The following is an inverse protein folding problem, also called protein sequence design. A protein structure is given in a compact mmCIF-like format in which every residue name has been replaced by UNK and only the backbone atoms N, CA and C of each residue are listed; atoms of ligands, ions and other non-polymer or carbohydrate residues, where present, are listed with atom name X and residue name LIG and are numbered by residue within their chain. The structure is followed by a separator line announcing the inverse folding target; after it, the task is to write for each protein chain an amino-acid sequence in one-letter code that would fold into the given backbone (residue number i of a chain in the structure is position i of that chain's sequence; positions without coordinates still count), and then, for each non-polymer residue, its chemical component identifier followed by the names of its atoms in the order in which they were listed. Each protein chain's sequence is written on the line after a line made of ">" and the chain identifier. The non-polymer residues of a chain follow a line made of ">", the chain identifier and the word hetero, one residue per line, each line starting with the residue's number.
data_IF_393510620606
#
_entry.id   IF_393510620606
#
_cell.length_a   1.000
_cell.length_b   1.000
_cell.length_c   1.000
_cell.angle_alpha   90.00
_cell.angle_beta   90.00
_cell.angle_gamma   90.00
#
_symmetry.space_group_name_H-M   'P 1'
#
loop_
_entity.id
_entity.type
_entity.pdbx_description
1 polymer ?
#
# COMPACT_ATOMS: atom_id res chain seq x y z
N UNK A 1 10.79 29.74 20.18
CA UNK A 1 9.81 29.33 21.34
C UNK A 1 10.47 28.70 21.97
N UNK A 2 11.04 28.81 23.07
CA UNK A 2 10.94 27.15 24.27
C UNK A 2 9.86 26.44 24.78
N UNK A 3 9.88 25.03 25.40
CA UNK A 3 8.74 24.48 26.05
C UNK A 3 8.58 24.70 27.35
N UNK A 4 7.40 25.04 27.47
CA UNK A 4 7.00 25.55 29.10
C UNK A 4 7.45 24.71 30.14
N UNK A 5 7.54 23.31 29.73
CA UNK A 5 7.70 22.62 30.24
C UNK A 5 8.81 21.55 30.36
N UNK A 6 9.93 21.56 30.03
CA UNK A 6 10.98 21.30 29.01
C UNK A 6 11.99 21.62 28.39
N UNK A 7 11.78 23.31 28.29
CA UNK A 7 13.16 24.25 27.79
C UNK A 7 13.46 23.50 26.31
N UNK A 8 12.66 22.88 25.88
CA UNK A 8 13.43 22.28 24.65
C UNK A 8 13.05 23.04 23.52
N UNK A 9 13.55 23.55 22.25
CA UNK A 9 13.60 24.61 21.60
C UNK A 9 12.06 24.08 20.75
N UNK A 10 11.39 24.62 20.04
CA UNK A 10 10.22 24.43 19.34
C UNK A 10 10.29 25.62 17.84
N UNK A 11 9.58 25.19 17.13
CA UNK A 11 9.42 25.83 15.61
C UNK A 11 7.90 26.35 15.86
N UNK A 12 7.53 27.20 14.73
CA UNK A 12 6.35 27.74 14.27
C UNK A 12 5.38 26.69 13.99
N UNK A 13 4.67 26.48 14.57
CA UNK A 13 3.10 25.77 14.35
C UNK A 13 3.25 24.25 14.61
N UNK A 14 3.89 23.82 15.69
CA UNK A 14 4.13 22.34 16.54
C UNK A 14 2.84 22.81 17.57
N UNK A 15 1.88 21.59 17.41
CA UNK A 15 0.51 21.30 18.03
C UNK A 15 1.22 20.67 19.36
N UNK A 16 2.61 19.78 19.69
CA UNK A 16 3.22 19.49 20.81
C UNK A 16 4.64 19.27 21.14
N UNK A 17 4.86 18.84 22.34
CA UNK A 17 6.36 18.98 22.12
C UNK A 17 7.08 17.68 21.84
N UNK A 18 8.06 17.60 21.03
CA UNK A 18 8.43 16.11 20.80
C UNK A 18 9.14 15.35 22.11
N UNK A 19 9.71 16.28 22.91
CA UNK A 19 10.45 15.72 24.02
C UNK A 19 9.42 14.99 24.84
N UNK A 20 8.59 16.26 25.35
CA UNK A 20 7.88 15.40 26.84
C UNK A 20 6.44 15.40 26.31
N UNK A 21 5.69 15.55 25.06
CA UNK A 21 4.70 15.13 24.32
C UNK A 21 3.52 16.31 24.91
N UNK A 22 4.04 17.11 25.80
CA UNK A 22 2.95 18.27 26.29
C UNK A 22 2.21 19.01 25.20
N UNK A 23 1.17 19.13 25.21
CA UNK A 23 -0.18 20.06 24.57
C UNK A 23 0.73 21.89 24.24
N UNK A 24 1.02 22.18 23.18
CA UNK A 24 1.83 23.59 22.73
C UNK A 24 0.74 24.61 23.25
N UNK A 25 0.48 24.83 24.51
CA UNK A 25 -0.61 25.87 24.28
C UNK A 25 -0.09 27.21 24.04
N UNK A 26 -0.42 27.58 22.45
CA UNK A 26 -0.02 28.78 21.80
C UNK A 26 -0.96 29.81 22.34
N UNK A 27 0.32 30.71 23.03
CA UNK A 27 -0.07 31.88 23.54
C UNK A 27 -1.02 32.84 23.15
N UNK A 28 -1.02 32.65 21.87
CA UNK A 28 -1.74 33.20 20.87
C UNK A 28 -3.09 33.19 20.17
N UNK A 29 -4.04 32.09 20.95
CA UNK A 29 -4.99 31.97 21.11
C UNK A 29 -6.16 32.74 22.12
N UNK A 30 -5.91 33.26 23.15
CA UNK A 30 -6.36 33.89 24.14
C UNK A 30 -6.79 35.08 22.86
N UNK A 31 -7.99 35.35 23.21
CA UNK A 31 -8.69 36.42 22.12
C UNK A 31 -9.24 37.30 23.31
N UNK A 32 -9.17 38.93 22.98
CA UNK A 32 -10.12 39.54 24.02
C UNK A 32 -11.39 39.85 23.98
N UNK A 33 -12.25 39.97 24.87
CA UNK A 33 -13.96 39.89 24.22
C UNK A 33 -14.12 41.62 23.86
N UNK A 34 -14.63 41.57 22.66
CA UNK A 34 -15.21 42.62 21.83
C UNK A 34 -16.10 43.84 22.55
N UNK A 35 -16.81 43.26 24.15
CA UNK A 35 -17.42 43.97 24.94
C UNK A 35 -17.14 44.28 25.96
N UNK A 36 -16.35 43.63 26.56
CA UNK A 36 -15.48 44.08 27.69
C UNK A 36 -14.31 43.95 28.20
N UNK A 37 -13.40 43.68 26.74
CA UNK A 37 -11.74 43.84 26.60
C UNK A 37 -11.09 42.39 27.61
N UNK A 38 -11.75 41.81 28.36
CA UNK A 38 -11.70 40.47 29.14
C UNK A 38 -11.10 39.14 28.04
N UNK A 39 -9.80 38.89 28.59
CA UNK A 39 -9.10 37.65 27.48
C UNK A 39 -10.23 36.67 28.00
N UNK A 40 -10.59 35.63 26.98
CA UNK A 40 -11.69 34.81 26.63
C UNK A 40 -10.62 33.30 26.46
N UNK A 41 -10.88 32.52 26.87
CA UNK A 41 -9.81 31.27 26.55
C UNK A 41 -10.59 30.40 24.96
N UNK A 42 -10.08 30.24 24.10
CA UNK A 42 -10.33 29.36 23.15
C UNK A 42 -11.75 28.27 23.35
N UNK A 43 -11.90 27.84 24.00
CA UNK A 43 -13.20 27.02 24.34
C UNK A 43 -13.97 27.24 24.86
N UNK A 44 -14.09 29.14 25.51
CA UNK A 44 -15.06 29.48 25.78
C UNK A 44 -15.95 30.08 24.79
N UNK A 45 -17.34 29.46 24.50
CA UNK A 45 -18.39 29.95 23.67
C UNK A 45 -19.15 31.42 24.75
N UNK A 46 -19.04 31.56 25.21
CA UNK A 46 -19.82 33.23 26.66
C UNK A 46 -18.34 33.86 27.20
N UNK A 47 -17.98 34.95 27.05
CA UNK A 47 -17.28 35.41 28.30
C UNK A 47 -18.05 35.43 29.08
N UNK A 48 -17.09 34.99 30.04
CA UNK A 48 -17.42 34.77 32.24
C UNK A 48 -17.56 35.74 32.33
N UNK A 49 -17.32 36.68 32.07
CA UNK A 49 -17.14 38.45 32.84
C UNK A 49 -18.33 39.26 32.23
N UNK A 50 -18.53 39.19 31.31
CA UNK A 50 -19.92 40.23 30.46
C UNK A 50 -21.11 39.46 29.91
N UNK A 51 -21.46 37.97 29.95
CA UNK A 51 -22.08 37.32 29.53
C UNK A 51 -22.69 36.93 27.82
N UNK A 52 -21.16 37.88 27.37
CA UNK A 52 -21.68 37.61 25.93
C UNK A 52 -21.21 37.04 25.02
N UNK A 53 -21.77 36.33 23.83
CA UNK A 53 -21.14 35.45 22.74
C UNK A 53 -20.33 35.57 22.51
N UNK A 54 -19.18 35.09 22.82
CA UNK A 54 -17.61 34.86 21.94
C UNK A 54 -17.93 34.71 20.68
N UNK A 55 -17.31 35.53 19.34
CA UNK A 55 -17.77 35.39 18.13
C UNK A 55 -17.08 34.23 17.59
N UNK A 56 -17.71 33.20 17.31
CA UNK A 56 -16.84 32.11 16.61
C UNK A 56 -16.13 32.17 15.58
N UNK A 57 -14.33 31.67 15.91
CA UNK A 57 -13.85 32.09 14.65
C UNK A 57 -14.71 31.95 13.61
N UNK A 58 -15.11 32.71 11.95
CA UNK A 58 -15.57 32.22 11.05
C UNK A 58 -14.90 31.05 10.71
N UNK A 59 -15.65 29.48 10.28
CA UNK A 59 -15.37 28.24 10.01
C UNK A 59 -14.85 28.59 8.67
N UNK A 60 -13.01 28.58 8.72
CA UNK A 60 -12.64 28.48 7.85
C UNK A 60 -13.07 27.41 6.71
N UNK A 61 -12.83 28.61 5.46
CA UNK A 61 -13.90 27.97 3.89
C UNK A 61 -13.51 27.00 3.78
N UNK A 62 -14.17 25.49 3.74
CA UNK A 62 -13.61 24.51 3.73
C UNK A 62 -12.52 24.00 2.17
N UNK A 63 -11.53 24.26 2.85
CA UNK A 63 -10.07 24.09 1.84
C UNK A 63 -11.23 23.84 0.41
N UNK A 64 -10.30 24.08 -0.68
CA UNK A 64 -11.10 23.00 -1.90
C UNK A 64 -10.58 21.56 -1.97
N UNK A 65 -11.46 20.66 -1.63
CA UNK A 65 -11.02 19.49 -1.60
C UNK A 65 -9.55 18.83 -2.50
N UNK A 66 -8.62 18.44 -1.30
CA UNK A 66 -7.45 18.56 -2.33
C UNK A 66 -8.33 16.92 -2.77
N UNK A 67 -7.94 16.29 -4.10
CA UNK A 67 -8.09 14.98 -4.40
C UNK A 67 -7.76 14.44 -3.26
N UNK A 68 -8.50 13.56 -2.79
CA UNK A 68 -7.94 12.38 -1.85
C UNK A 68 -6.89 11.66 -2.36
N UNK A 69 -5.95 12.15 -1.07
CA UNK A 69 -4.33 10.79 -1.09
C UNK A 69 -5.18 9.65 -1.32
N UNK A 70 -4.92 9.04 -3.13
CA UNK A 70 -4.82 7.30 -3.37
C UNK A 70 -4.17 6.69 -2.43
N UNK A 71 -5.20 6.69 -1.53
CA UNK A 71 -5.06 5.56 -0.18
C UNK A 71 -4.41 4.24 -1.22
N UNK A 72 -2.86 4.29 -1.58
CA UNK A 72 -2.43 3.09 -1.80
C UNK A 72 -2.83 2.08 -0.66
N UNK A 73 -3.77 1.15 -1.10
CA UNK A 73 -4.54 -0.09 -0.34
C UNK A 73 -3.15 -0.48 0.76
N UNK A 74 -3.45 0.52 2.09
CA UNK A 74 -2.48 -0.44 3.02
C UNK A 74 -2.53 -1.63 3.24
N UNK A 75 -1.35 -2.60 3.06
CA UNK A 75 -1.62 -4.19 3.17
C UNK A 75 -2.07 -4.77 4.45
N UNK A 76 -3.04 -5.85 4.19
CA UNK A 76 -3.81 -5.94 5.47
C UNK A 76 -3.08 -6.34 6.77
N UNK A 77 -3.29 -6.30 7.43
CA UNK A 77 -2.39 -6.76 8.94
C UNK A 77 -2.14 -8.09 8.95
N UNK A 78 -0.88 -8.74 8.49
CA UNK A 78 -0.28 -9.63 8.19
C UNK A 78 -1.08 -10.93 9.98
N UNK A 79 -2.17 -11.42 9.39
CA UNK A 79 -2.64 -12.34 10.76
C UNK A 79 -1.36 -13.23 10.90
N UNK A 80 -0.98 -13.27 12.68
CA UNK A 80 -0.31 -14.64 13.11
C UNK A 80 -0.25 -15.21 13.04
N UNK A 81 -1.05 -15.95 11.81
CA UNK A 81 -1.17 -17.45 11.37
C UNK A 81 0.31 -18.12 11.23
N UNK A 82 0.54 -19.34 12.04
CA UNK A 82 1.62 -20.23 11.32
C UNK A 82 2.46 -20.13 10.09
N UNK A 83 3.13 -19.34 9.42
CA UNK A 83 4.15 -19.48 8.65
C UNK A 83 4.53 -20.49 7.55
N UNK A 84 4.31 -21.75 8.12
CA UNK A 84 4.21 -23.05 8.08
C UNK A 84 3.48 -23.79 7.49
N UNK A 85 1.95 -23.55 7.74
CA UNK A 85 0.79 -23.77 7.16
C UNK A 85 0.47 -23.06 5.66
N UNK A 86 0.86 -21.82 5.67
CA UNK A 86 0.82 -21.00 4.21
C UNK A 86 1.81 -22.07 3.29
N UNK A 87 3.14 -21.94 3.60
CA UNK A 87 4.29 -23.03 2.51
C UNK A 87 3.33 -24.45 2.64
N UNK A 88 2.90 -25.26 3.31
CA UNK A 88 2.34 -26.17 2.97
C UNK A 88 1.09 -26.00 1.79
N UNK A 89 0.43 -25.24 2.23
CA UNK A 89 -0.74 -25.33 1.17
C UNK A 89 -0.26 -24.72 -0.22
N UNK A 90 0.83 -23.89 -0.64
CA UNK A 90 0.91 -23.17 -1.42
C UNK A 90 2.19 -24.50 -2.50
N UNK A 91 2.52 -25.47 -1.92
CA UNK A 91 3.06 -26.56 -2.81
C UNK A 91 1.98 -27.78 -3.12
N UNK A 92 0.81 -28.25 -2.25
CA UNK A 92 -0.52 -28.78 -2.67
C UNK A 92 -1.27 -28.19 -3.56
N UNK A 93 -1.76 -26.69 -3.11
CA UNK A 93 -2.67 -26.21 -4.39
C UNK A 93 -2.00 -25.17 -4.68
N UNK A 94 -1.87 -24.89 -5.88
CA UNK A 94 -1.31 -23.75 -6.51
C UNK A 94 -2.55 -22.46 -6.36
N UNK A 95 -1.91 -21.33 -5.46
CA UNK A 95 -3.14 -20.25 -5.31
C UNK A 95 -3.36 -20.25 -3.82
N UNK A 96 -3.31 -21.21 -3.23
CA UNK A 96 -3.55 -21.12 -1.77
C UNK A 96 -3.08 -20.37 -0.84
N UNK A 97 -1.76 -20.18 -1.27
CA UNK A 97 -0.80 -18.77 -0.49
C UNK A 97 -1.55 -17.94 -0.64
N UNK A 98 -2.09 -17.52 -1.77
CA UNK A 98 -2.68 -15.82 -2.20
C UNK A 98 -4.59 -15.97 -1.12
N UNK A 99 -4.95 -17.02 -1.16
CA UNK A 99 -5.83 -17.05 -0.92
C UNK A 99 -5.89 -17.09 0.94
N UNK A 100 -4.56 -17.29 0.85
CA UNK A 100 -4.22 -17.15 3.20
C UNK A 100 -3.69 -15.70 3.02
N UNK A 101 -3.23 -14.74 2.21
CA UNK A 101 -3.17 -13.13 1.98
C UNK A 101 -4.49 -12.56 1.91
N UNK A 102 -5.45 -12.77 2.05
CA UNK A 102 -6.51 -11.88 1.99
C UNK A 102 -7.17 -11.82 0.22
N UNK A 103 -6.08 -12.02 -0.67
CA UNK A 103 -6.28 -12.01 -2.14
C UNK A 103 -7.06 -12.82 -2.58
N UNK A 104 -8.36 -13.45 -1.95
CA UNK A 104 -8.84 -14.86 -2.76
C UNK A 104 -9.30 -14.40 -4.03
N UNK A 105 -9.74 -13.57 -4.90
CA UNK A 105 -9.62 -13.72 -6.49
C UNK A 105 -8.54 -14.28 -7.28
N UNK A 106 -6.85 -13.44 -7.25
CA UNK A 106 -5.81 -13.83 -7.50
C UNK A 106 -5.42 -15.40 -6.66
N UNK A 107 -5.92 -15.39 -6.10
CA UNK A 107 -5.98 -17.31 -5.69
C UNK A 107 -6.72 -17.89 -6.65
N UNK A 108 -8.05 -17.76 -6.98
CA UNK A 108 -8.73 -18.69 -7.78
C UNK A 108 -8.29 -18.12 -9.40
N UNK A 109 -7.89 -16.97 -9.58
CA UNK A 109 -7.45 -17.01 -11.30
C UNK A 109 -6.10 -17.73 -11.28
N UNK A 110 -5.18 -17.89 -10.26
CA UNK A 110 -3.88 -18.91 -10.38
C UNK A 110 -4.65 -20.13 -10.52
N UNK A 111 -5.14 -20.86 -9.65
CA UNK A 111 -6.05 -22.00 -9.57
C UNK A 111 -6.38 -22.37 -11.06
N UNK A 112 -6.88 -21.82 -11.93
CA UNK A 112 -7.85 -21.52 -12.99
C UNK A 112 -7.03 -22.18 -13.76
N UNK A 113 -5.75 -20.85 -13.64
CA UNK A 113 -4.68 -20.79 -14.92
C UNK A 113 -3.55 -21.76 -14.76
N UNK A 114 -3.43 -22.44 -13.60
CA UNK A 114 -2.91 -23.32 -13.33
C UNK A 114 -3.32 -24.96 -14.29
N UNK A 115 -4.54 -25.04 -14.39
CA UNK A 115 -4.99 -25.84 -14.68
C UNK A 115 -5.44 -25.96 -16.43
N UNK A 116 -5.13 -24.59 -16.52
CA UNK A 116 -4.32 -24.74 -18.65
C UNK A 116 -2.86 -25.06 -18.77
N UNK A 117 -2.24 -23.85 -18.10
CA UNK A 117 -0.59 -24.34 -17.96
C UNK A 117 0.22 -25.52 -18.43
N UNK A 118 -0.65 -26.32 -17.10
CA UNK A 118 0.24 -27.47 -16.95
C UNK A 118 -0.15 -28.65 -18.09
N UNK A 119 -1.30 -29.02 -18.79
CA UNK A 119 -1.63 -29.51 -20.24
C UNK A 119 -0.80 -28.49 -21.41
N UNK A 120 -0.68 -27.62 -21.30
CA UNK A 120 0.02 -26.69 -22.63
C UNK A 120 1.64 -26.76 -22.05
N UNK A 121 2.36 -27.03 -20.92
CA UNK A 121 3.64 -27.63 -20.60
C UNK A 121 3.85 -29.00 -21.21
N UNK A 122 2.96 -29.97 -21.08
CA UNK A 122 2.91 -30.68 -21.57
C UNK A 122 2.56 -31.50 -23.39
N UNK A 123 1.26 -31.10 -23.53
CA UNK A 123 1.62 -30.55 -25.04
C UNK A 123 2.61 -30.30 -25.31
N UNK A 124 3.90 -29.12 -25.34
CA UNK A 124 5.12 -28.70 -25.68
C UNK A 124 6.30 -29.91 -25.46
N UNK A 125 6.29 -30.49 -24.68
CA UNK A 125 7.17 -31.28 -24.17
C UNK A 125 6.58 -32.39 -25.26
N UNK A 126 5.33 -33.20 -25.79
CA UNK A 126 5.62 -34.12 -26.62
C UNK A 126 5.57 -33.86 -28.07
N UNK A 127 5.19 -32.43 -28.50
CA UNK A 127 5.37 -31.43 -29.81
C UNK A 127 7.41 -32.25 -30.01
N UNK A 128 7.91 -31.64 -28.73
CA UNK A 128 9.41 -32.04 -29.00
C UNK A 128 9.72 -32.90 -29.03
N UNK A 129 9.57 -34.18 -28.28
CA UNK A 129 9.95 -35.79 -28.42
C UNK A 129 9.67 -36.12 -30.04
N UNK A 130 8.40 -35.29 -30.12
CA UNK A 130 7.30 -35.95 -31.53
C UNK A 130 8.74 -35.52 -32.80
N UNK A 131 9.44 -34.39 -32.63
CA UNK A 131 9.94 -33.26 -33.71
C UNK A 131 11.34 -34.10 -33.86
N UNK A 132 11.77 -34.58 -32.37
CA UNK A 132 13.41 -35.13 -31.97
C UNK A 132 13.01 -36.51 -33.33
N UNK A 133 11.63 -37.43 -32.59
CA UNK A 133 11.76 -38.58 -33.40
C UNK A 133 11.51 -38.42 -35.26
N UNK A 134 11.43 -37.22 -35.36
CA UNK A 134 10.96 -37.46 -37.06
C UNK A 134 12.30 -36.55 -37.27
N UNK A 135 13.31 -35.89 -36.39
CA UNK A 135 14.79 -35.86 -37.48
C UNK A 135 15.30 -37.00 -38.04
N UNK A 136 15.53 -37.41 -38.74
CA UNK A 136 16.81 -38.12 -39.51
C UNK A 136 18.03 -37.86 -38.95
N UNK A 137 18.61 -38.69 -38.48
CA UNK A 137 19.94 -38.33 -38.04
C UNK A 137 21.07 -37.74 -38.90
N UNK A 138 21.45 -37.61 -37.82
CA UNK A 138 22.42 -36.16 -38.61
C UNK A 138 23.56 -36.27 -40.02
N UNK A 139 24.16 -37.80 -39.59
CA UNK A 139 24.49 -38.49 -40.35
C UNK A 139 23.75 -38.06 -42.16
N UNK A 140 22.49 -38.43 -41.58
CA UNK A 140 22.03 -38.58 -43.23
C UNK A 140 21.27 -37.54 -43.88
N UNK A 141 21.70 -36.36 -42.90
CA UNK A 141 21.35 -35.26 -43.64
C UNK A 141 22.96 -34.37 -44.05
N UNK A 142 23.85 -34.84 -43.07
CA UNK A 142 25.33 -34.24 -44.08
C UNK A 142 25.60 -35.03 -45.68
N UNK A 143 25.04 -36.79 -45.36
CA UNK A 143 25.25 -37.22 -46.90
C UNK A 143 24.17 -36.69 -48.12
N UNK A 144 22.74 -36.34 -47.72
CA UNK A 144 22.21 -35.52 -48.55
C UNK A 144 22.50 -34.09 -49.26
N UNK A 145 23.49 -33.30 -48.09
CA UNK A 145 23.95 -32.34 -48.27
C UNK A 145 24.91 -32.23 -49.05
N UNK A 146 26.17 -33.27 -49.01
CA UNK A 146 26.93 -33.35 -50.12
C UNK A 146 26.39 -33.86 -51.28
N UNK A 147 25.19 -34.55 -51.83
CA UNK A 147 24.95 -35.34 -52.97
C UNK A 147 24.42 -34.10 -53.60
N UNK A 148 23.71 -33.13 -52.83
CA UNK A 148 22.76 -31.50 -53.51
C UNK A 148 24.47 -31.03 -53.80
N UNK A 149 25.25 -30.37 -53.77
CA UNK A 149 26.33 -29.51 -53.88
C UNK A 149 27.47 -30.47 -55.03
N UNK A 150 27.42 -31.59 -55.82
CA UNK A 150 28.06 -32.73 -56.58
C UNK A 150 27.36 -32.73 -57.76
N UNK A 151 25.48 -32.05 -57.65
CA UNK A 151 25.32 -32.44 -58.83
C UNK A 151 24.95 -30.97 -59.29
N UNK A 152 26.01 -30.01 -59.63
CA UNK A 152 25.89 -28.60 -60.35
C UNK A 152 27.06 -29.12 -60.63
#
# INVERSE_FOLDING_TARGET
>A
MSCAYCDTAREAGWRFCLRCGCPVRLASDERECDACGHLITPAERVCTFCGRLAALPAAVPAAPATPAPVVLAQPAPARSGHAWSALLLGIFLPGAGQAYNGQFWFGILVLITSFFVLPWILACRQAFIAADRLQPPLATRRALGLVVLHAR
#
